data_IF_044176949333
#
_entry.id   IF_044176949333
#
_cell.length_a   1.000
_cell.length_b   1.000
_cell.length_c   1.000
_cell.angle_alpha   90.00
_cell.angle_beta   90.00
_cell.angle_gamma   90.00
#
_symmetry.space_group_name_H-M   'P 1'
#
loop_
_entity.id
_entity.type
_entity.pdbx_description
1 polymer ?
#
# COMPACT_ATOMS: atom_id res chain seq x y z
N UNK A 1 -2.90 4.57 16.39
CA UNK A 1 -2.74 3.74 14.49
C UNK A 1 -4.09 3.15 14.45
N UNK A 2 -5.44 3.34 15.67
CA UNK A 2 -6.69 2.76 15.16
C UNK A 2 -7.33 3.68 14.27
N UNK A 3 -7.32 4.79 14.26
CA UNK A 3 -7.85 6.28 13.54
C UNK A 3 -7.51 6.25 11.83
N UNK A 4 -6.29 6.19 11.87
CA UNK A 4 -5.84 5.85 10.75
C UNK A 4 -5.20 4.80 9.79
N UNK A 5 -5.60 3.82 10.58
CA UNK A 5 -6.18 2.36 9.65
C UNK A 5 -7.08 1.88 9.59
N UNK A 6 -8.09 2.16 10.49
CA UNK A 6 -9.52 1.54 10.77
C UNK A 6 -10.09 2.78 10.08
N UNK A 7 -10.61 3.78 11.11
CA UNK A 7 -11.74 4.48 11.13
C UNK A 7 -11.88 5.70 9.60
N UNK A 8 -10.43 6.00 9.27
CA UNK A 8 -10.30 6.79 8.23
C UNK A 8 -10.35 5.88 6.95
N UNK A 9 -10.34 4.91 6.54
CA UNK A 9 -10.36 3.92 5.24
C UNK A 9 -11.79 3.86 5.55
N UNK A 10 -12.54 2.86 6.53
CA UNK A 10 -13.62 2.68 6.68
C UNK A 10 -14.85 3.73 6.13
N UNK A 11 -14.74 4.83 6.85
CA UNK A 11 -15.05 5.96 6.44
C UNK A 11 -15.70 6.36 4.78
N UNK A 12 -14.53 6.64 4.32
CA UNK A 12 -14.12 7.33 3.07
C UNK A 12 -14.00 6.07 2.45
N UNK A 13 -14.08 5.00 2.37
CA UNK A 13 -14.74 3.45 1.45
C UNK A 13 -15.89 2.91 1.71
N UNK A 14 -16.76 3.78 2.62
CA UNK A 14 -18.34 3.35 2.83
C UNK A 14 -19.50 3.27 1.59
N UNK A 15 -19.13 4.94 0.94
CA UNK A 15 -19.99 4.66 -0.45
C UNK A 15 -19.28 4.34 -1.77
N UNK A 16 -20.53 4.30 -2.65
CA UNK A 16 -20.04 3.35 -3.98
C UNK A 16 -19.13 3.57 -4.59
N UNK A 17 -19.56 5.38 -4.79
CA UNK A 17 -18.45 6.20 -5.67
C UNK A 17 -17.16 6.69 -5.34
N UNK A 18 -17.15 6.57 -3.67
CA UNK A 18 -15.30 6.52 -3.62
C UNK A 18 -14.75 5.58 -3.93
N UNK A 19 -15.00 4.14 -4.18
CA UNK A 19 -14.58 3.17 -3.80
C UNK A 19 -14.07 2.68 -5.67
N UNK A 20 -15.36 3.28 -6.68
CA UNK A 20 -15.52 3.44 -8.04
C UNK A 20 -14.61 4.30 -8.68
N UNK A 21 -13.83 5.58 -7.75
CA UNK A 21 -12.83 6.62 -8.42
C UNK A 21 -11.74 6.18 -7.72
N UNK A 22 -10.71 5.94 -8.76
CA UNK A 22 -9.42 5.58 -8.78
C UNK A 22 -9.03 6.19 -7.76
N UNK A 23 -9.00 7.33 -8.04
CA UNK A 23 -8.16 8.11 -7.45
C UNK A 23 -8.28 8.99 -6.17
N UNK A 24 -9.37 8.86 -5.28
CA UNK A 24 -9.69 8.18 -3.33
C UNK A 24 -9.30 7.20 -3.20
N UNK A 25 -9.45 5.82 -3.87
CA UNK A 25 -8.95 4.84 -4.30
C UNK A 25 -7.42 4.55 -4.18
N UNK A 26 -6.80 5.11 -4.69
CA UNK A 26 -5.14 5.64 -4.20
C UNK A 26 -4.98 6.48 -3.20
N UNK A 27 -5.68 7.21 -3.09
CA UNK A 27 -5.40 8.34 -1.78
C UNK A 27 -5.42 7.45 -0.81
N UNK A 28 -6.75 6.69 -0.83
CA UNK A 28 -6.96 6.03 0.77
C UNK A 28 -5.38 5.22 0.85
N UNK A 29 -5.12 4.28 -0.32
CA UNK A 29 -4.61 2.98 0.21
C UNK A 29 -2.85 3.92 0.38
N UNK A 30 -2.64 4.84 -0.01
CA UNK A 30 -1.33 5.79 0.60
C UNK A 30 -1.28 6.06 1.83
N UNK A 31 -2.46 6.43 2.44
CA UNK A 31 -2.99 6.84 3.87
C UNK A 31 -2.42 5.22 4.23
N UNK A 32 -3.65 4.20 4.14
CA UNK A 32 -3.02 3.13 4.99
C UNK A 32 -1.50 2.41 5.12
N UNK A 33 -0.97 2.82 3.89
CA UNK A 33 -0.05 1.77 3.66
C UNK A 33 1.15 2.95 4.66
N UNK A 34 1.28 3.92 4.68
CA UNK A 34 1.71 4.63 5.66
C UNK A 34 1.44 4.56 6.80
N UNK A 35 0.08 4.25 7.02
CA UNK A 35 -0.32 4.09 8.39
C UNK A 35 -0.04 2.87 8.89
N UNK A 36 0.38 2.15 8.81
CA UNK A 36 1.03 0.69 8.70
C UNK A 36 2.11 0.54 9.26
N UNK A 37 3.07 1.10 8.19
CA UNK A 37 4.40 1.47 8.14
C UNK A 37 5.04 2.15 9.60
N UNK A 38 4.21 3.43 10.27
CA UNK A 38 4.04 3.14 11.40
C UNK A 38 3.70 2.99 12.58
N UNK A 39 2.81 1.89 12.06
CA UNK A 39 2.40 0.58 12.95
C UNK A 39 3.55 0.07 13.63
N UNK A 40 4.25 -0.55 12.62
CA UNK A 40 5.16 -1.20 12.62
C UNK A 40 6.54 -0.54 13.30
N UNK A 41 6.31 0.41 12.84
CA UNK A 41 7.39 1.40 13.46
C UNK A 41 7.41 1.52 15.11
N UNK A 42 6.30 1.68 15.46
CA UNK A 42 6.10 2.34 17.29
C UNK A 42 6.07 0.52 17.91
N UNK A 43 6.02 -0.75 17.06
CA UNK A 43 6.09 -1.73 17.56
C UNK A 43 7.71 -2.15 17.91
N UNK A 44 8.45 -1.79 16.59
CA UNK A 44 9.70 -2.16 16.29
C UNK A 44 10.59 -1.51 17.33
N UNK A 45 10.52 -0.01 17.52
CA UNK A 45 11.00 1.26 18.32
C UNK A 45 10.88 1.48 19.76
N UNK A 46 9.20 0.64 20.09
CA UNK A 46 8.97 0.88 21.31
C UNK A 46 9.64 -0.06 22.43
N UNK A 47 9.57 -1.45 21.59
CA UNK A 47 10.29 -2.60 22.09
C UNK A 47 11.86 -2.79 22.16
N UNK A 48 12.79 -1.79 21.37
CA UNK A 48 13.76 -1.75 21.35
C UNK A 48 14.43 -0.71 21.73
N UNK A 49 14.41 0.78 21.86
CA UNK A 49 14.87 1.93 22.38
C UNK A 49 14.21 2.74 23.36
N UNK A 50 12.64 1.98 23.86
CA UNK A 50 11.76 2.56 24.85
C UNK A 50 12.06 4.53 24.99
N UNK A 51 12.15 4.53 25.51
CA UNK A 51 12.19 6.42 25.86
C UNK A 51 12.95 7.32 24.87
N UNK A 52 14.18 6.68 24.31
CA UNK A 52 15.41 6.83 23.35
C UNK A 52 14.66 6.76 21.93
N UNK A 53 13.45 6.51 21.51
CA UNK A 53 13.00 6.23 20.27
C UNK A 53 12.39 7.43 19.56
N UNK A 54 13.76 8.18 18.77
CA UNK A 54 13.36 8.93 17.37
C UNK A 54 13.05 8.74 16.26
N UNK A 55 12.46 9.22 15.66
CA UNK A 55 12.87 9.78 13.96
C UNK A 55 13.81 9.91 13.44
N UNK A 56 14.66 9.12 13.19
CA UNK A 56 16.29 9.75 12.98
C UNK A 56 16.23 9.77 11.14
N UNK A 57 17.15 10.33 11.00
CA UNK A 57 17.63 9.87 8.90
C UNK A 57 17.76 9.08 8.73
N UNK A 58 18.74 8.31 9.34
CA UNK A 58 18.68 6.83 9.18
C UNK A 58 17.12 5.73 9.09
N UNK A 59 16.36 6.05 9.57
CA UNK A 59 14.84 4.99 9.70
C UNK A 59 14.58 5.48 8.40
N UNK A 60 14.37 7.11 8.24
CA UNK A 60 13.80 7.70 6.37
C UNK A 60 14.77 7.00 5.29
N UNK A 61 16.10 6.66 5.78
CA UNK A 61 16.79 6.63 4.71
C UNK A 61 16.76 5.00 4.75
N UNK A 62 15.99 4.46 5.71
CA UNK A 62 16.13 2.51 5.66
C UNK A 62 14.95 2.34 5.08
N UNK A 63 13.78 3.06 5.04
CA UNK A 63 12.40 3.54 4.63
C UNK A 63 12.65 3.48 3.37
N UNK A 64 12.77 4.44 3.03
CA UNK A 64 13.64 4.55 1.24
C UNK A 64 13.90 3.74 0.61
N UNK A 65 15.29 3.23 1.06
CA UNK A 65 15.67 1.91 0.69
C UNK A 65 15.45 0.95 -0.01
N UNK A 66 14.47 0.29 1.06
CA UNK A 66 13.71 -0.82 0.91
C UNK A 66 12.89 -0.63 -0.51
N UNK A 67 11.66 0.87 0.39
CA UNK A 67 10.68 1.07 -0.56
C UNK A 67 11.28 1.23 -2.52
N UNK A 68 12.43 1.77 -2.36
CA UNK A 68 12.64 1.92 -3.55
C UNK A 68 13.65 0.36 -4.24
N UNK A 69 14.05 -0.43 -3.83
CA UNK A 69 14.70 -1.75 -4.19
C UNK A 69 13.04 -2.99 -4.32
N UNK A 70 12.55 -2.59 -3.50
CA UNK A 70 10.97 -3.52 -3.74
C UNK A 70 10.22 -2.65 -4.65
N UNK A 71 10.06 -1.18 -5.59
CA UNK A 71 9.90 -0.47 -6.62
C UNK A 71 10.13 -0.99 -7.65
N UNK A 72 11.97 -1.24 -7.16
CA UNK A 72 12.13 -1.95 -8.61
C UNK A 72 12.42 -3.04 -9.21
N UNK A 73 12.41 -4.28 -7.81
CA UNK A 73 11.99 -5.80 -7.95
C UNK A 73 10.64 -5.67 -9.01
N UNK A 74 9.89 -4.89 -8.18
CA UNK A 74 8.51 -5.45 -8.85
C UNK A 74 8.22 -4.99 -10.64
N UNK A 75 8.84 -3.36 -10.44
CA UNK A 75 9.10 -3.18 -12.37
C UNK A 75 10.00 -4.40 -13.00
N UNK A 76 10.98 -4.25 -12.77
CA UNK A 76 11.84 -5.32 -13.04
C UNK A 76 11.16 -6.82 -13.85
N UNK A 77 10.37 -7.10 -12.61
CA UNK A 77 9.49 -8.36 -12.90
C UNK A 77 8.30 -8.24 -13.94
N UNK A 78 7.81 -7.23 -13.87
CA UNK A 78 6.56 -6.88 -14.50
C UNK A 78 7.19 -6.53 -16.64
N UNK A 79 8.82 -6.45 -16.57
CA UNK A 79 8.91 -6.04 -17.90
C UNK A 79 8.89 -7.69 -18.24
N UNK A 80 9.40 -8.78 -17.76
CA UNK A 80 9.44 -9.99 -17.69
C UNK A 80 8.80 -11.11 -18.76
N UNK A 81 7.18 -10.26 -17.95
CA UNK A 81 5.95 -11.19 -18.80
C UNK A 81 5.02 -10.04 -19.13
N UNK A 82 3.77 -10.65 -20.01
CA UNK A 82 2.71 -9.94 -20.81
C UNK A 82 1.75 -9.19 -19.74
N UNK A 83 1.89 -8.04 -19.19
CA UNK A 83 0.54 -7.55 -18.20
C UNK A 83 -0.75 -8.29 -18.47
N UNK A 84 -1.18 -8.99 -19.66
CA UNK A 84 -2.53 -9.48 -19.81
C UNK A 84 -2.26 -10.94 -20.28
N UNK A 85 -2.85 -11.61 -19.65
CA UNK A 85 -2.46 -13.38 -19.77
C UNK A 85 -3.57 -13.18 -20.76
N UNK A 86 -2.84 -14.17 -21.67
CA UNK A 86 -3.54 -14.56 -23.30
C UNK A 86 -4.40 -15.51 -23.73
N UNK A 87 -4.06 -16.53 -22.68
CA UNK A 87 -4.24 -17.86 -23.01
C UNK A 87 -5.15 -18.32 -21.56
N UNK A 88 -6.16 -17.05 -20.46
CA UNK A 88 -7.13 -17.20 -19.73
C UNK A 88 -7.92 -18.12 -20.32
N UNK A 89 -9.14 -19.09 -19.90
CA UNK A 89 -10.46 -19.51 -20.45
C UNK A 89 -11.82 -18.67 -20.26
N UNK A 90 -11.14 -17.41 -18.75
CA UNK A 90 -12.16 -16.65 -18.27
C UNK A 90 -11.81 -14.85 -18.97
N UNK A 91 -11.05 -14.90 -19.89
CA UNK A 91 -10.20 -13.70 -20.48
C UNK A 91 -11.79 -12.99 -21.09
N UNK A 92 -12.33 -13.28 -22.07
CA UNK A 92 -13.65 -12.61 -22.51
C UNK A 92 -14.61 -12.12 -20.98
N UNK A 93 -14.67 -13.11 -20.41
CA UNK A 93 -15.94 -12.66 -19.27
C UNK A 93 -15.19 -11.61 -18.27
N UNK A 94 -14.12 -11.39 -18.48
CA UNK A 94 -13.15 -10.64 -17.83
C UNK A 94 -13.41 -8.78 -18.13
N UNK A 95 -13.29 -9.27 -19.68
CA UNK A 95 -12.97 -8.07 -20.35
C UNK A 95 -14.67 -7.44 -20.37
N UNK A 96 -15.59 -7.90 -20.55
CA UNK A 96 -17.05 -7.34 -20.66
C UNK A 96 -17.70 -7.76 -18.50
N UNK A 97 -17.00 -7.79 -17.76
CA UNK A 97 -17.06 -7.99 -16.55
C UNK A 97 -17.37 -6.25 -16.03
N UNK A 98 -18.81 -5.67 -16.18
CA UNK A 98 -19.34 -4.58 -14.99
C UNK A 98 -19.83 -4.98 -13.76
N UNK A 99 -19.20 -4.20 -13.10
CA UNK A 99 -19.75 -4.49 -11.43
C UNK A 99 -20.11 -3.17 -11.17
#
# INVERSE_FOLDING_TARGET
>A
MFIINFAFPMLLLMSRDAKRHAGVLTFVGMVVLFGHWVDVYIMIMGGSMGENASIGFMEIGLLLAILGLFIKVILTNLTKAPLTVQNHPYLDESIHHEI
#
